data_IF_520961127241
#
_entry.id   IF_520961127241
#
_cell.length_a   1.000
_cell.length_b   1.000
_cell.length_c   1.000
_cell.angle_alpha   90.00
_cell.angle_beta   90.00
_cell.angle_gamma   90.00
#
_symmetry.space_group_name_H-M   'P 1'
#
loop_
_entity.id
_entity.type
_entity.pdbx_description
1 polymer ?
#
# COMPACT_ATOMS: atom_id res chain seq x y z
N UNK A 1 -5.37 -32.52 -2.82
CA UNK A 1 -5.86 -31.36 -2.34
C UNK A 1 -7.03 -31.00 -3.19
N UNK A 2 -7.92 -30.62 -4.01
CA UNK A 2 -9.00 -30.27 -5.20
C UNK A 2 -8.41 -29.02 -5.56
N UNK A 3 -7.95 -29.37 -6.82
CA UNK A 3 -7.09 -27.78 -7.31
C UNK A 3 -8.53 -26.88 -7.66
N UNK A 4 -9.59 -27.27 -8.00
CA UNK A 4 -10.81 -26.35 -8.25
C UNK A 4 -11.58 -25.67 -7.10
N UNK A 5 -11.15 -26.49 -5.99
CA UNK A 5 -11.15 -25.84 -4.73
C UNK A 5 -10.72 -24.73 -4.54
N UNK A 6 -9.51 -24.81 -4.27
CA UNK A 6 -8.43 -23.77 -4.81
C UNK A 6 -8.55 -22.61 -5.57
N UNK A 7 -8.59 -22.89 -6.68
CA UNK A 7 -8.80 -21.75 -7.73
C UNK A 7 -10.42 -21.22 -7.50
N UNK A 8 -11.40 -21.89 -7.14
CA UNK A 8 -13.08 -21.49 -6.77
C UNK A 8 -12.61 -20.71 -5.36
N UNK A 9 -11.57 -21.01 -4.76
CA UNK A 9 -11.26 -20.14 -3.29
C UNK A 9 -11.18 -18.60 -3.50
N UNK A 10 -9.92 -18.30 -4.34
CA UNK A 10 -9.22 -17.31 -4.72
C UNK A 10 -10.19 -16.41 -5.52
N UNK A 11 -10.62 -17.15 -6.36
CA UNK A 11 -11.33 -16.21 -7.39
C UNK A 11 -12.83 -15.93 -6.80
N UNK A 12 -13.10 -16.16 -5.79
CA UNK A 12 -14.18 -15.87 -4.88
C UNK A 12 -14.15 -14.79 -3.76
N UNK A 13 -12.86 -14.62 -3.94
CA UNK A 13 -11.93 -13.59 -2.80
C UNK A 13 -11.97 -14.15 -1.08
N UNK A 14 -11.98 -15.77 -0.60
CA UNK A 14 -12.58 -16.18 0.73
C UNK A 14 -11.40 -16.04 1.34
N UNK A 15 -9.91 -15.85 0.68
CA UNK A 15 -9.04 -15.17 1.80
C UNK A 15 -8.70 -13.88 1.79
N UNK A 16 -9.69 -13.25 1.49
CA UNK A 16 -9.44 -11.69 1.18
C UNK A 16 -8.83 -10.72 0.38
N UNK A 17 -9.38 -9.68 -0.24
CA UNK A 17 -8.86 -9.22 -1.49
C UNK A 17 -9.69 -9.56 -2.83
N UNK A 18 -9.82 -8.20 -3.35
CA UNK A 18 -10.41 -8.21 -4.95
C UNK A 18 -9.50 -9.23 -5.83
N UNK A 19 -9.98 -10.13 -7.06
CA UNK A 19 -8.98 -11.09 -7.61
C UNK A 19 -8.36 -9.79 -8.57
N UNK A 20 -7.29 -9.83 -9.10
CA UNK A 20 -6.62 -9.27 -10.03
C UNK A 20 -6.74 -8.72 -11.10
N UNK A 21 -8.27 -9.34 -11.24
CA UNK A 21 -9.34 -8.96 -12.76
C UNK A 21 -10.12 -8.44 -12.35
N UNK A 22 -10.30 -7.16 -10.65
CA UNK A 22 -11.04 -6.76 -10.74
C UNK A 22 -10.32 -5.05 -9.92
N UNK A 23 -8.82 -5.12 -10.30
CA UNK A 23 -8.36 -4.00 -10.22
C UNK A 23 -8.25 -3.35 -11.66
N UNK A 24 -8.50 -2.48 -11.84
CA UNK A 24 -8.42 -1.77 -13.20
C UNK A 24 -6.94 -1.72 -13.69
N UNK A 25 -6.52 -1.45 -12.66
CA UNK A 25 -5.01 -0.67 -13.06
C UNK A 25 -3.97 -1.93 -13.72
N UNK A 26 -4.60 -3.06 -13.57
CA UNK A 26 -4.00 -4.86 -13.93
C UNK A 26 -5.16 -4.86 -15.26
N UNK A 27 -5.86 -4.01 -15.80
CA UNK A 27 -6.68 -4.42 -16.90
C UNK A 27 -6.15 -4.58 -18.09
N UNK A 28 -4.84 -3.71 -18.57
CA UNK A 28 -4.13 -3.78 -19.60
C UNK A 28 -3.24 -5.46 -19.51
N UNK A 29 -3.15 -5.72 -18.38
CA UNK A 29 -2.50 -7.16 -18.56
C UNK A 29 -3.25 -8.38 -18.42
N UNK A 30 -4.99 -7.83 -18.52
CA UNK A 30 -5.29 -9.27 -18.07
C UNK A 30 -6.51 -9.78 -19.62
N UNK A 31 -6.21 -8.62 -20.38
CA UNK A 31 -6.84 -8.48 -21.77
C UNK A 31 -5.85 -8.37 -22.91
N UNK A 32 -5.38 -9.83 -23.28
CA UNK A 32 -4.34 -10.33 -24.26
C UNK A 32 -3.03 -9.54 -23.96
N UNK A 33 -2.44 -9.27 -23.22
CA UNK A 33 -1.06 -8.54 -22.87
C UNK A 33 -0.43 -8.50 -24.13
N UNK A 34 -0.04 -9.28 -25.04
CA UNK A 34 0.87 -9.44 -25.65
C UNK A 34 2.47 -9.96 -24.37
N UNK A 35 3.61 -9.45 -25.18
CA UNK A 35 4.52 -9.92 -24.45
C UNK A 35 4.87 -8.62 -23.20
N UNK A 36 4.15 -8.77 -21.91
CA UNK A 36 4.49 -8.17 -20.68
C UNK A 36 5.88 -8.36 -20.29
N UNK A 37 6.82 -7.52 -19.90
CA UNK A 37 8.56 -6.90 -19.40
C UNK A 37 8.13 -5.78 -18.78
N UNK A 38 9.00 -5.67 -18.16
CA UNK A 38 9.57 -3.99 -17.56
C UNK A 38 10.15 -3.42 -18.80
N UNK A 39 10.03 -2.19 -18.72
CA UNK A 39 10.59 -1.44 -20.22
C UNK A 39 12.21 -1.73 -20.47
N UNK A 40 13.00 -2.17 -19.42
CA UNK A 40 14.49 -2.09 -19.84
C UNK A 40 14.26 -3.71 -20.24
N UNK A 41 13.31 -4.65 -19.99
CA UNK A 41 13.54 -5.84 -20.48
C UNK A 41 12.72 -6.58 -21.44
N UNK A 42 12.31 -5.37 -22.50
CA UNK A 42 11.17 -5.60 -23.51
C UNK A 42 11.86 -5.77 -25.17
N UNK A 43 13.25 -6.00 -24.98
CA UNK A 43 14.24 -6.82 -25.88
C UNK A 43 14.04 -8.42 -25.91
N UNK A 44 13.92 -8.83 -24.63
CA UNK A 44 13.78 -10.34 -24.54
C UNK A 44 11.97 -10.90 -25.54
N UNK A 45 11.39 -9.98 -25.68
CA UNK A 45 10.06 -10.31 -26.16
C UNK A 45 10.39 -10.72 -27.46
N UNK A 46 11.28 -10.00 -27.93
CA UNK A 46 11.71 -10.54 -29.78
C UNK A 46 12.61 -12.11 -29.77
N UNK A 47 13.20 -12.14 -28.21
CA UNK A 47 14.27 -13.21 -28.15
C UNK A 47 13.44 -14.32 -28.21
N UNK A 48 12.21 -14.58 -28.12
CA UNK A 48 11.43 -15.65 -27.19
C UNK A 48 10.84 -16.85 -29.09
N UNK A 49 11.42 -17.92 -28.36
CA UNK A 49 11.73 -18.94 -29.59
C UNK A 49 10.36 -20.08 -29.11
N UNK A 50 9.36 -19.53 -30.13
CA UNK A 50 7.98 -20.48 -29.99
C UNK A 50 8.15 -22.35 -30.53
N UNK A 51 7.48 -22.87 -29.75
CA UNK A 51 7.56 -24.22 -30.33
C UNK A 51 6.03 -25.21 -30.11
N UNK A 52 6.31 -26.17 -30.51
CA UNK A 52 4.36 -26.77 -30.40
C UNK A 52 3.88 -26.75 -29.47
N UNK A 53 4.52 -26.89 -27.81
CA UNK A 53 4.40 -26.77 -26.46
C UNK A 53 4.58 -25.23 -25.95
N UNK A 54 5.23 -24.33 -26.56
CA UNK A 54 5.09 -23.13 -26.42
C UNK A 54 4.62 -22.22 -27.14
N UNK A 55 3.61 -21.85 -27.53
CA UNK A 55 2.90 -21.53 -28.72
C UNK A 55 2.90 -19.83 -28.48
N UNK A 56 2.76 -18.70 -29.20
CA UNK A 56 2.71 -16.97 -29.51
C UNK A 56 1.24 -17.29 -28.20
N UNK A 57 0.00 -18.00 -28.79
CA UNK A 57 -0.62 -17.69 -28.41
C UNK A 57 -0.87 -17.89 -26.54
N UNK A 58 -0.34 -18.86 -25.78
CA UNK A 58 -0.15 -19.18 -24.45
C UNK A 58 0.92 -18.31 -23.75
N UNK A 59 2.01 -17.60 -25.01
CA UNK A 59 2.84 -16.39 -23.96
C UNK A 59 2.57 -15.18 -23.93
N UNK A 60 1.26 -15.14 -24.62
CA UNK A 60 0.74 -13.71 -24.68
C UNK A 60 -0.67 -13.88 -23.90
N UNK A 61 -1.20 -15.22 -23.59
CA UNK A 61 -2.22 -15.18 -22.65
C UNK A 61 -2.35 -14.27 -21.08
N UNK A 62 -3.34 -14.07 -20.79
CA UNK A 62 -3.45 -14.01 -19.44
C UNK A 62 -2.91 -14.55 -18.13
N UNK A 63 -1.76 -14.19 -17.43
CA UNK A 63 -1.00 -15.00 -16.43
C UNK A 63 -1.82 -15.98 -15.28
N UNK A 64 -3.00 -15.82 -15.10
CA UNK A 64 -3.74 -17.41 -14.72
C UNK A 64 -3.93 -17.97 -15.75
N UNK A 65 -3.92 -18.22 -16.84
CA UNK A 65 -3.89 -19.46 -17.86
C UNK A 65 -2.83 -19.69 -17.75
N UNK A 66 -1.75 -18.91 -17.92
CA UNK A 66 -0.16 -19.39 -17.99
C UNK A 66 0.04 -20.06 -16.75
N UNK A 67 -0.32 -19.87 -16.11
CA UNK A 67 0.16 -20.68 -14.89
C UNK A 67 -0.78 -22.18 -14.72
N UNK A 68 -1.89 -22.04 -15.00
CA UNK A 68 -2.49 -23.01 -15.26
C UNK A 68 -2.36 -24.35 -16.48
N UNK A 69 -1.52 -23.82 -17.90
CA UNK A 69 -0.86 -24.62 -18.34
C UNK A 69 0.25 -24.87 -17.49
N UNK A 70 0.83 -24.27 -17.31
CA UNK A 70 1.98 -24.38 -16.28
C UNK A 70 2.14 -25.95 -15.59
N UNK A 71 1.25 -25.39 -14.81
CA UNK A 71 0.55 -26.78 -13.62
C UNK A 71 0.02 -28.21 -14.62
N UNK A 72 -0.70 -27.82 -15.41
CA UNK A 72 -0.90 -28.92 -16.57
C UNK A 72 -0.04 -29.48 -16.74
N UNK A 73 1.04 -28.81 -17.83
CA UNK A 73 1.85 -29.68 -18.00
C UNK A 73 3.29 -30.02 -17.17
N UNK A 74 2.96 -29.37 -15.95
CA UNK A 74 4.39 -30.16 -14.97
C UNK A 74 3.12 -31.55 -14.18
N UNK A 75 1.74 -31.29 -13.98
CA UNK A 75 1.31 -32.78 -13.71
C UNK A 75 1.80 -33.72 -15.12
N UNK A 76 1.58 -33.93 -16.23
CA UNK A 76 1.60 -34.38 -17.35
C UNK A 76 2.98 -35.02 -17.37
N UNK A 77 3.93 -33.58 -17.57
CA UNK A 77 5.73 -34.14 -16.54
C UNK A 77 5.73 -35.38 -15.83
N UNK A 78 4.95 -35.07 -14.68
CA UNK A 78 4.97 -36.26 -13.34
C UNK A 78 4.34 -37.04 -13.53
N UNK A 79 3.61 -37.37 -14.54
CA UNK A 79 2.78 -38.58 -14.59
C UNK A 79 2.87 -39.21 -16.09
N UNK A 80 3.52 -38.70 -16.68
CA UNK A 80 3.96 -39.79 -17.79
C UNK A 80 5.58 -40.42 -16.78
N UNK A 81 5.75 -41.54 -18.24
CA UNK A 81 6.53 -42.12 -17.47
C UNK A 81 7.64 -41.05 -18.09
N UNK A 82 8.89 -40.75 -17.13
CA UNK A 82 10.26 -40.15 -17.19
C UNK A 82 10.99 -41.58 -17.66
N UNK A 83 11.43 -41.32 -18.94
CA UNK A 83 12.39 -42.34 -19.11
C UNK A 83 13.49 -42.21 -17.78
N UNK A 84 13.66 -43.25 -17.16
CA UNK A 84 14.67 -42.97 -16.14
C UNK A 84 15.97 -43.86 -17.11
N UNK A 85 16.66 -42.21 -16.87
CA UNK A 85 18.03 -42.00 -17.71
C UNK A 85 19.10 -42.52 -16.46
N UNK A 86 19.66 -43.69 -16.24
CA UNK A 86 20.76 -44.08 -15.58
C UNK A 86 22.40 -43.45 -15.84
N UNK A 87 22.65 -42.10 -15.99
CA UNK A 87 24.07 -41.67 -16.33
C UNK A 87 24.82 -41.82 -15.11
N UNK A 88 25.85 -42.31 -15.71
CA UNK A 88 27.55 -42.18 -14.67
C UNK A 88 28.60 -40.51 -13.97
N UNK A 89 27.93 -40.43 -13.26
CA UNK A 89 28.31 -38.99 -12.75
C UNK A 89 30.00 -38.96 -12.81
N UNK A 90 30.56 -40.00 -12.81
CA UNK A 90 32.08 -40.35 -13.07
C UNK A 90 32.48 -39.88 -14.56
N UNK A 91 31.78 -40.31 -15.59
CA UNK A 91 31.75 -40.03 -16.45
C UNK A 91 31.47 -38.63 -17.43
N UNK A 92 32.71 -37.89 -17.81
CA UNK A 92 32.08 -36.70 -19.07
C UNK A 92 31.57 -36.53 -19.81
N UNK A 93 31.21 -37.89 -20.51
CA UNK A 93 30.23 -37.94 -21.50
C UNK A 93 29.02 -38.28 -21.00
N UNK A 94 28.74 -38.61 -20.20
CA UNK A 94 27.59 -39.12 -19.59
C UNK A 94 27.11 -37.79 -18.63
N UNK A 95 27.80 -37.04 -18.55
CA UNK A 95 27.74 -35.41 -18.10
C UNK A 95 27.12 -34.65 -18.94
N UNK A 96 27.55 -34.71 -20.09
CA UNK A 96 27.37 -33.81 -21.35
C UNK A 96 26.05 -34.50 -22.09
N UNK A 97 25.68 -35.93 -22.35
CA UNK A 97 24.58 -36.49 -22.57
C UNK A 97 23.54 -35.99 -21.93
N UNK A 98 23.57 -36.04 -20.39
CA UNK A 98 22.72 -35.73 -19.18
C UNK A 98 21.91 -34.05 -19.89
N UNK A 99 23.34 -33.59 -20.28
CA UNK A 99 23.03 -32.13 -20.40
C UNK A 99 22.29 -31.40 -21.63
N UNK A 100 22.54 -32.78 -22.55
CA UNK A 100 21.57 -32.16 -24.12
C UNK A 100 20.58 -32.97 -23.87
N UNK A 101 19.98 -33.91 -23.27
CA UNK A 101 19.25 -34.67 -22.84
C UNK A 101 17.88 -33.36 -21.99
N UNK A 102 18.40 -32.88 -20.64
CA UNK A 102 17.95 -31.73 -20.40
C UNK A 102 17.12 -30.12 -20.88
N UNK A 103 18.74 -30.16 -21.97
CA UNK A 103 18.40 -28.35 -22.41
C UNK A 103 17.66 -29.43 -23.95
N UNK A 104 17.46 -30.45 -24.49
CA UNK A 104 16.76 -30.56 -26.04
C UNK A 104 15.10 -30.80 -25.08
N UNK A 105 14.94 -31.41 -23.47
CA UNK A 105 13.54 -31.68 -23.45
C UNK A 105 12.15 -30.76 -23.76
N UNK A 106 11.79 -31.01 -24.20
CA UNK A 106 10.45 -30.19 -24.42
C UNK A 106 9.50 -29.15 -23.41
N UNK A 107 9.41 -30.46 -22.17
CA UNK A 107 9.23 -30.14 -21.24
C UNK A 107 9.51 -28.78 -20.50
N UNK A 108 10.87 -28.87 -20.64
CA UNK A 108 11.81 -28.33 -19.58
C UNK A 108 12.54 -26.99 -20.47
N UNK A 109 11.91 -27.18 -22.13
CA UNK A 109 12.22 -25.40 -22.30
C UNK A 109 10.84 -25.10 -22.53
N UNK A 110 9.72 -25.46 -22.76
CA UNK A 110 8.72 -25.08 -22.05
C UNK A 110 8.30 -24.26 -20.57
N UNK A 111 8.65 -25.00 -19.41
CA UNK A 111 8.67 -24.63 -18.29
C UNK A 111 9.79 -23.47 -17.53
N UNK A 112 10.70 -23.28 -18.80
CA UNK A 112 11.76 -22.36 -18.83
C UNK A 112 11.31 -21.15 -19.34
N UNK A 113 10.61 -21.06 -20.31
CA UNK A 113 10.39 -20.18 -21.48
C UNK A 113 8.92 -19.17 -20.83
N UNK A 114 8.13 -20.40 -19.97
CA UNK A 114 6.39 -20.16 -19.21
C UNK A 114 6.81 -19.06 -18.26
N UNK A 115 8.18 -20.16 -17.45
CA UNK A 115 8.51 -19.44 -16.00
C UNK A 115 8.93 -17.60 -16.51
N UNK A 116 9.55 -17.60 -17.49
CA UNK A 116 10.28 -16.34 -17.55
C UNK A 116 8.66 -15.59 -18.29
N UNK A 117 7.73 -15.76 -19.03
CA UNK A 117 6.59 -15.15 -19.11
C UNK A 117 5.91 -15.06 -17.82
N UNK A 118 5.75 -16.03 -17.05
CA UNK A 118 4.69 -15.49 -15.48
C UNK A 118 5.83 -14.62 -14.76
N UNK A 119 7.03 -14.54 -14.99
CA UNK A 119 7.85 -13.69 -14.06
C UNK A 119 7.43 -12.42 -14.59
N UNK A 120 8.00 -12.09 -15.75
CA UNK A 120 7.63 -10.61 -16.40
C UNK A 120 6.43 -10.38 -16.17
N UNK A 121 4.94 -10.80 -16.11
CA UNK A 121 3.94 -10.45 -15.63
C UNK A 121 3.63 -10.12 -13.79
N UNK A 122 4.35 -10.87 -13.62
CA UNK A 122 4.45 -10.65 -11.59
C UNK A 122 5.69 -9.67 -12.16
N UNK A 123 6.18 -8.98 -12.33
CA UNK A 123 7.07 -7.75 -12.29
C UNK A 123 6.40 -6.52 -12.69
N UNK A 124 5.85 -6.86 -13.59
CA UNK A 124 4.81 -5.54 -14.38
C UNK A 124 3.33 -5.27 -13.34
N UNK A 125 3.04 -6.43 -12.66
CA UNK A 125 1.50 -6.47 -11.73
C UNK A 125 2.42 -5.67 -10.38
N UNK A 126 3.76 -6.41 -10.26
CA UNK A 126 4.54 -5.50 -8.66
C UNK A 126 4.44 -3.71 -9.18
N UNK A 127 5.39 -3.68 -10.29
CA UNK A 127 5.13 -2.11 -10.63
C UNK A 127 4.27 -1.42 -10.60
N UNK A 128 2.88 -1.75 -11.52
CA UNK A 128 1.96 -0.97 -11.41
C UNK A 128 1.33 -0.75 -10.14
N UNK A 129 0.98 -2.46 -9.36
CA UNK A 129 0.41 -2.02 -7.94
C UNK A 129 1.19 -1.13 -7.68
N UNK A 130 2.76 -1.35 -6.94
CA UNK A 130 3.12 -0.53 -6.26
C UNK A 130 3.27 1.27 -6.59
N UNK A 131 3.41 1.43 -7.96
CA UNK A 131 2.98 3.02 -8.33
C UNK A 131 1.62 3.24 -7.78
N UNK A 132 0.74 2.66 -7.87
CA UNK A 132 -0.71 2.77 -7.64
C UNK A 132 -0.29 3.17 -5.98
N UNK A 133 -0.07 2.02 -5.45
CA UNK A 133 0.09 2.43 -3.53
C UNK A 133 1.12 3.69 -3.24
N UNK A 134 1.57 3.76 -4.07
CA UNK A 134 2.89 5.41 -3.56
C UNK A 134 1.75 6.72 -3.86
N UNK A 135 0.95 5.95 -5.22
CA UNK A 135 0.00 7.44 -5.33
C UNK A 135 -0.76 7.68 -4.44
N UNK A 136 -1.54 6.70 -4.00
CA UNK A 136 -2.44 6.88 -3.08
C UNK A 136 -2.12 7.47 -1.92
N UNK A 137 -0.71 6.92 -1.32
CA UNK A 137 0.03 7.39 -0.22
C UNK A 137 0.01 8.98 -0.07
N UNK A 138 0.31 9.22 -1.30
CA UNK A 138 0.78 10.79 -1.19
C UNK A 138 -0.75 11.51 -1.29
N UNK A 139 -1.90 10.93 -2.12
CA UNK A 139 -2.60 11.38 -1.63
C UNK A 139 -3.46 11.93 -0.45
N UNK A 140 -3.09 10.36 0.71
CA UNK A 140 -3.69 10.40 1.62
C UNK A 140 -3.22 11.54 2.39
N UNK A 141 -1.80 11.16 2.45
CA UNK A 141 -0.76 12.31 3.19
C UNK A 141 -0.86 13.53 3.36
N UNK A 142 -1.14 13.93 1.74
CA UNK A 142 -1.33 15.30 1.54
C UNK A 142 -2.77 16.06 2.33
N UNK A 143 -3.76 14.97 2.04
CA UNK A 143 -5.03 15.27 3.11
C UNK A 143 -5.10 15.34 4.21
N UNK A 144 -4.44 14.38 5.05
CA UNK A 144 -3.54 13.88 6.58
C UNK A 144 -3.34 15.80 6.88
N UNK A 145 -2.50 16.57 6.06
CA UNK A 145 -1.95 17.34 6.17
C UNK A 145 -2.52 19.00 6.48
N UNK A 146 -3.11 18.65 5.10
CA UNK A 146 -4.02 20.10 5.00
C UNK A 146 -5.76 19.53 6.07
N UNK A 147 -5.49 19.03 6.29
CA UNK A 147 -6.66 18.48 7.97
C UNK A 147 -5.85 18.51 8.94
N UNK A 148 -4.87 18.49 9.13
CA UNK A 148 -3.81 18.96 10.26
C UNK A 148 -3.89 20.26 10.57
N UNK A 149 -3.27 20.49 9.30
CA UNK A 149 -3.62 22.63 9.12
C UNK A 149 -4.78 22.97 9.42
N UNK A 150 -5.66 22.56 9.04
CA UNK A 150 -7.23 23.36 9.05
C UNK A 150 -7.59 23.11 10.84
N UNK A 151 -7.33 21.60 10.82
CA UNK A 151 -7.17 22.07 13.04
C UNK A 151 -6.26 22.83 13.87
N UNK A 152 -5.14 22.50 13.63
CA UNK A 152 -4.33 23.34 13.92
C UNK A 152 -4.98 25.06 14.29
N UNK A 153 -5.03 25.61 12.91
CA UNK A 153 -5.74 26.80 12.81
C UNK A 153 -7.27 26.76 13.95
N UNK A 154 -8.03 26.28 14.17
CA UNK A 154 -9.49 26.08 14.59
C UNK A 154 -9.03 26.38 16.17
N UNK A 155 -7.65 24.90 16.58
CA UNK A 155 -7.49 25.40 17.72
C UNK A 155 -7.06 26.63 18.28
N UNK A 156 -5.81 27.23 17.38
CA UNK A 156 -5.55 29.20 17.58
C UNK A 156 -6.97 29.63 17.84
N UNK A 157 -7.83 29.51 17.03
CA UNK A 157 -9.23 30.63 16.84
C UNK A 157 -9.79 30.36 17.95
N UNK A 158 -10.01 29.19 18.13
CA UNK A 158 -10.83 29.36 19.18
C UNK A 158 -9.89 29.55 20.57
N UNK A 159 -8.99 29.01 21.01
CA UNK A 159 -8.15 29.67 22.08
C UNK A 159 -8.13 31.26 22.11
N UNK A 160 -7.92 32.07 20.97
CA UNK A 160 -8.13 33.57 20.96
C UNK A 160 -9.76 34.28 21.21
N UNK A 161 -10.37 33.38 20.84
CA UNK A 161 -11.99 33.85 21.14
C UNK A 161 -12.67 33.40 22.35
N UNK A 162 -11.99 32.51 22.71
CA UNK A 162 -12.47 31.71 24.77
C UNK A 162 -11.87 32.27 25.48
N UNK A 163 -10.19 32.29 25.37
CA UNK A 163 -9.18 32.20 26.48
C UNK A 163 -9.11 33.89 26.73
N UNK A 164 -8.64 33.95 25.38
CA UNK A 164 -7.57 35.63 25.28
C UNK A 164 -8.72 36.69 25.79
N UNK A 165 -10.11 36.62 25.04
CA UNK A 165 -11.36 37.38 25.14
C UNK A 165 -11.51 37.68 26.51
N UNK A 166 -11.61 36.34 27.06
CA UNK A 166 -12.28 36.89 28.53
C UNK A 166 -10.90 36.99 29.73
N UNK A 167 -9.76 36.75 29.64
CA UNK A 167 -8.46 36.86 29.83
C UNK A 167 -8.36 38.59 30.10
N UNK A 168 -8.39 39.28 29.17
CA UNK A 168 -8.41 40.69 28.44
C UNK A 168 -9.68 41.40 29.48
N UNK A 169 -10.92 40.64 29.16
CA UNK A 169 -12.04 41.23 29.83
C UNK A 169 -11.81 41.24 31.33
N UNK A 170 -11.52 40.28 31.82
CA UNK A 170 -10.67 40.28 33.58
C UNK A 170 -9.68 41.19 33.67
N UNK A 171 -8.59 41.31 33.15
CA UNK A 171 -7.72 42.32 33.27
C UNK A 171 -8.27 43.66 33.49
N UNK A 172 -9.44 44.06 32.54
CA UNK A 172 -9.75 45.60 32.56
C UNK A 172 -10.38 45.41 33.60
N UNK A 173 -11.17 44.48 34.20
CA UNK A 173 -11.75 44.57 35.57
C UNK A 173 -11.37 45.27 36.84
N UNK A 174 -10.03 44.13 36.42
CA UNK A 174 -9.10 44.56 37.76
C UNK A 174 -8.20 45.79 37.83
N UNK A 175 -7.97 46.26 36.47
CA UNK A 175 -7.05 48.10 36.38
C UNK A 175 -8.32 48.51 36.51
N UNK A 176 -9.83 48.77 36.67
CA UNK A 176 -10.63 49.98 37.05
C UNK A 176 -10.47 49.95 38.82
N UNK A 177 -10.93 48.48 39.35
CA UNK A 177 -10.78 47.98 40.30
C UNK A 177 -9.56 48.86 41.36
N UNK A 178 -8.33 48.36 40.36
CA UNK A 178 -6.73 49.27 40.70
C UNK A 178 -7.31 50.23 40.80
N UNK A 179 -7.71 50.85 40.01
CA UNK A 179 -7.70 52.72 40.10
C UNK A 179 -8.99 53.12 40.67
N UNK A 180 -9.87 52.70 41.28
CA UNK A 180 -10.83 53.47 42.44
C UNK A 180 -10.25 52.85 43.63
N UNK A 181 -9.49 51.68 44.06
CA UNK A 181 -8.73 51.90 45.45
C UNK A 181 -7.54 52.67 45.56
N UNK A 182 -7.37 53.10 44.41
CA UNK A 182 -6.16 54.59 44.25
C UNK A 182 -6.66 55.81 44.68
N UNK A 183 -8.08 55.94 43.98
CA UNK A 183 -8.63 57.12 44.51
C UNK A 183 -9.58 57.24 46.08
N UNK A 184 -9.28 56.45 46.65
CA UNK A 184 -9.72 56.20 47.97
C UNK A 184 -8.73 57.00 48.60
N UNK A 185 -8.88 57.84 49.51
CA UNK A 185 -8.08 58.06 50.41
C UNK A 185 -7.87 56.96 51.38
N UNK A 186 -6.50 57.00 51.97
CA UNK A 186 -6.19 55.91 53.08
C UNK A 186 -6.93 56.15 54.41
N UNK A 187 -7.57 57.09 54.48
CA UNK A 187 -7.82 57.39 55.92
C UNK A 187 -9.56 57.06 55.76
N UNK A 188 -10.32 57.39 54.74
CA UNK A 188 -11.54 57.24 54.33
C UNK A 188 -11.30 55.35 54.58
N UNK A 189 -10.63 54.74 53.70
CA UNK A 189 -10.37 53.10 53.59
C UNK A 189 -10.09 52.66 54.95
N UNK A 190 -9.71 53.10 55.78
CA UNK A 190 -9.06 52.45 57.20
C UNK A 190 -10.39 52.97 57.90
N UNK A 191 -11.15 53.89 58.13
CA UNK A 191 -12.47 54.13 58.92
C UNK A 191 -13.45 53.52 58.70
N UNK A 192 -13.82 52.86 57.76
CA UNK A 192 -14.91 51.83 56.90
C UNK A 192 -14.20 50.42 57.12
N UNK A 193 -15.01 49.91 57.50
CA UNK A 193 -14.88 48.25 58.16
C UNK A 193 -15.61 47.78 56.92
N UNK A 194 -16.67 48.65 56.56
CA UNK A 194 -17.51 47.44 55.30
C UNK A 194 -16.29 47.78 53.42
N UNK A 195 -16.21 48.95 53.89
CA UNK A 195 -15.66 49.61 52.24
C UNK A 195 -14.29 48.77 52.56
N UNK A 196 -13.63 48.31 53.74
CA UNK A 196 -12.50 47.79 53.32
C UNK A 196 -13.01 45.89 53.23
N UNK A 197 -13.72 45.41 53.95
CA UNK A 197 -14.22 43.92 53.53
C UNK A 197 -14.57 43.80 51.96
N UNK A 198 -15.09 44.81 51.76
CA UNK A 198 -15.94 45.37 49.87
C UNK A 198 -14.68 44.81 49.17
N UNK A 199 -13.44 45.79 48.99
CA UNK A 199 -12.32 45.65 48.66
C UNK A 199 -11.36 44.65 48.77
N UNK A 200 -11.58 44.05 49.72
CA UNK A 200 -10.87 42.72 49.67
C UNK A 200 -11.58 41.50 49.68
N UNK A 201 -12.65 41.02 49.74
CA UNK A 201 -13.51 40.02 49.41
C UNK A 201 -14.48 39.97 48.60
N UNK A 202 -14.90 41.18 47.90
CA UNK A 202 -15.81 41.38 46.98
C UNK A 202 -17.17 41.51 47.67
N UNK A 203 -17.13 41.48 48.90
CA UNK A 203 -18.90 40.94 49.13
C UNK A 203 -19.29 42.99 50.54
N UNK A 204 -20.27 42.93 50.38
CA UNK A 204 -20.72 44.32 51.09
C UNK A 204 -21.55 43.82 52.53
N UNK A 205 -21.92 42.80 52.61
CA UNK A 205 -22.17 42.65 53.61
C UNK A 205 -21.44 41.43 54.71
N UNK A 206 -21.49 41.75 56.26
CA UNK A 206 -22.08 40.85 57.05
C UNK A 206 -22.13 42.25 57.81
#
# INVERSE_FOLDING_TARGET
MNKKKIETNIKNGKYGGKSSSEYSIFDSLNENPGCVRAEEFKYQCQLREFNDFYTKELSESPIDYMIIEYLNKFNEFINNEIEVHNYNLNESSDILRMLIDVSTNQYIKLFQSLSEDIIGHIDQMNYLGTAYLIKYAHIYSNLSLINHFIFSVLIVVTFYIFVSKNIRKQLRVMDVLTNIIFIIPSTFYSSSPKLKNFILNGKLDK
#
